data_IF_282301556449
#
_entry.id   IF_282301556449
#
_cell.length_a   1.000
_cell.length_b   1.000
_cell.length_c   1.000
_cell.angle_alpha   90.00
_cell.angle_beta   90.00
_cell.angle_gamma   90.00
#
_symmetry.space_group_name_H-M   'P 1'
#
loop_
_entity.id
_entity.type
_entity.pdbx_description
1 polymer ?
#
# COMPACT_ATOMS: atom_id res chain seq x y z
N UNK A 1 -35.59 29.57 -28.41
CA UNK A 1 -34.27 28.69 -28.05
C UNK A 1 -34.67 28.32 -26.58
N UNK A 2 -35.17 26.95 -26.95
CA UNK A 2 -35.46 26.25 -25.17
C UNK A 2 -33.79 25.87 -24.74
N UNK A 3 -33.24 25.87 -23.84
CA UNK A 3 -32.25 25.44 -23.58
C UNK A 3 -32.62 24.56 -22.02
N UNK A 4 -31.86 23.56 -22.55
CA UNK A 4 -31.68 22.08 -21.25
C UNK A 4 -30.77 22.23 -20.19
N UNK A 5 -31.05 22.29 -18.83
CA UNK A 5 -29.96 22.23 -18.44
C UNK A 5 -29.58 21.08 -17.30
N UNK A 6 -28.46 20.78 -17.26
CA UNK A 6 -28.20 19.38 -16.44
C UNK A 6 -27.31 20.08 -15.04
N UNK A 7 -28.64 20.29 -14.01
CA UNK A 7 -28.51 20.46 -12.68
C UNK A 7 -28.60 19.66 -11.55
N UNK A 8 -28.70 18.45 -11.83
CA UNK A 8 -28.40 17.17 -11.68
C UNK A 8 -27.09 17.00 -11.16
N UNK A 9 -26.67 15.90 -9.82
CA UNK A 9 -24.85 15.98 -9.75
C UNK A 9 -24.52 14.15 -10.33
N UNK A 10 -25.34 14.18 -11.79
CA UNK A 10 -25.58 12.79 -11.93
C UNK A 10 -25.31 13.22 -14.15
N UNK A 11 -25.07 11.91 -14.52
CA UNK A 11 -24.61 12.34 -15.68
C UNK A 11 -26.28 11.96 -16.49
N UNK A 12 -26.53 12.64 -17.46
CA UNK A 12 -28.07 12.63 -18.00
C UNK A 12 -27.85 12.20 -19.35
N UNK A 13 -28.30 11.79 -20.25
CA UNK A 13 -28.67 11.38 -21.71
C UNK A 13 -29.38 11.70 -21.87
N UNK A 14 -29.65 12.61 -23.29
CA UNK A 14 -30.89 13.40 -23.42
C UNK A 14 -31.15 13.08 -25.10
N UNK A 15 -32.50 12.85 -25.81
CA UNK A 15 -32.85 12.47 -26.56
C UNK A 15 -33.82 13.55 -27.74
N UNK A 16 -33.13 14.36 -28.16
CA UNK A 16 -34.21 15.45 -29.28
C UNK A 16 -34.98 14.80 -30.37
N UNK A 17 -34.50 13.83 -30.92
CA UNK A 17 -34.93 12.93 -32.64
C UNK A 17 -33.92 12.95 -33.21
N UNK A 18 -32.46 13.64 -32.74
CA UNK A 18 -31.22 13.22 -33.55
C UNK A 18 -29.81 12.85 -32.87
N UNK A 19 -30.45 11.65 -31.67
CA UNK A 19 -29.86 10.62 -31.21
C UNK A 19 -29.73 11.10 -29.88
N UNK A 20 -29.12 10.23 -29.02
CA UNK A 20 -28.66 10.42 -27.63
C UNK A 20 -27.57 11.81 -27.59
N UNK A 21 -27.59 12.72 -26.65
CA UNK A 21 -26.88 13.28 -26.23
C UNK A 21 -26.25 13.07 -24.96
N UNK A 22 -25.12 13.44 -24.52
CA UNK A 22 -25.14 13.16 -22.76
C UNK A 22 -24.67 14.63 -22.03
N UNK A 23 -25.40 14.85 -21.21
CA UNK A 23 -24.51 15.70 -20.45
C UNK A 23 -24.59 15.45 -19.22
N UNK A 24 -23.37 16.06 -19.00
CA UNK A 24 -22.68 16.07 -17.77
C UNK A 24 -23.40 17.53 -16.58
N UNK A 25 -22.84 16.61 -15.08
CA UNK A 25 -23.15 18.01 -14.44
C UNK A 25 -23.08 19.21 -14.66
N UNK A 26 -24.14 20.06 -14.87
CA UNK A 26 -23.89 21.90 -15.29
C UNK A 26 -23.64 22.10 -16.81
N UNK A 27 -23.96 21.16 -17.82
CA UNK A 27 -23.54 21.28 -18.77
C UNK A 27 -25.20 21.75 -19.52
N UNK A 28 -25.08 22.62 -20.71
CA UNK A 28 -26.31 23.05 -21.30
C UNK A 28 -26.75 22.66 -22.82
N UNK A 29 -27.49 21.69 -22.75
CA UNK A 29 -27.97 21.62 -24.44
C UNK A 29 -29.03 23.26 -25.26
N UNK A 30 -28.78 23.03 -26.26
CA UNK A 30 -29.53 23.86 -27.03
C UNK A 30 -30.57 23.47 -27.87
N UNK A 31 -31.95 23.37 -27.51
CA UNK A 31 -32.74 22.12 -28.06
C UNK A 31 -33.05 23.33 -29.38
N UNK A 32 -32.96 22.52 -30.94
CA UNK A 32 -34.33 23.13 -31.68
C UNK A 32 -35.19 23.29 -31.64
N UNK A 33 -35.81 24.74 -32.04
CA UNK A 33 -37.51 24.78 -32.03
C UNK A 33 -38.26 23.97 -32.49
N UNK A 34 -37.60 23.32 -33.29
CA UNK A 34 -38.80 22.20 -33.56
C UNK A 34 -38.70 20.75 -33.64
N UNK A 35 -38.50 20.60 -32.15
CA UNK A 35 -38.45 19.41 -31.36
C UNK A 35 -39.91 19.64 -30.37
N UNK A 36 -40.50 18.72 -30.98
CA UNK A 36 -41.97 18.59 -29.54
C UNK A 36 -42.06 17.80 -28.33
N UNK A 37 -41.04 17.23 -28.46
CA UNK A 37 -40.78 16.23 -27.18
C UNK A 37 -39.64 15.96 -27.18
N UNK A 38 -38.81 15.62 -25.80
CA UNK A 38 -37.80 15.17 -25.67
C UNK A 38 -37.35 13.80 -24.54
N UNK A 39 -36.53 13.03 -24.87
CA UNK A 39 -36.42 11.66 -23.35
C UNK A 39 -35.12 11.99 -23.21
N UNK A 40 -35.43 11.89 -22.09
CA UNK A 40 -34.21 11.40 -20.90
C UNK A 40 -34.03 10.14 -20.41
N UNK A 41 -32.37 10.01 -20.15
CA UNK A 41 -32.41 9.03 -18.98
C UNK A 41 -30.98 9.06 -18.32
N UNK A 42 -31.01 8.66 -17.18
CA UNK A 42 -29.87 8.85 -16.20
C UNK A 42 -28.83 8.07 -16.80
N UNK A 43 -27.60 8.23 -17.05
CA UNK A 43 -26.45 7.44 -18.02
C UNK A 43 -26.10 6.17 -17.15
N UNK A 44 -25.71 6.00 -15.93
CA UNK A 44 -25.88 5.08 -14.91
C UNK A 44 -26.53 4.44 -14.66
N UNK A 45 -27.98 4.42 -14.65
CA UNK A 45 -29.38 3.58 -14.37
C UNK A 45 -30.25 3.59 -15.69
N UNK A 46 -30.29 3.05 -16.95
CA UNK A 46 -30.96 3.37 -17.80
C UNK A 46 -32.52 2.94 -17.65
N UNK A 47 -32.75 2.71 -16.42
CA UNK A 47 -34.16 2.37 -15.88
C UNK A 47 -34.82 3.70 -15.32
N UNK A 48 -34.11 4.77 -15.20
CA UNK A 48 -34.83 5.75 -14.47
C UNK A 48 -34.73 6.76 -15.96
N UNK A 49 -36.01 6.89 -16.74
CA UNK A 49 -36.42 7.61 -17.92
C UNK A 49 -37.53 8.34 -17.48
N UNK A 50 -37.32 9.47 -18.53
CA UNK A 50 -38.51 10.56 -18.41
C UNK A 50 -38.83 11.37 -19.84
N UNK A 51 -39.97 11.13 -20.49
CA UNK A 51 -40.55 12.20 -21.64
C UNK A 51 -40.74 12.89 -21.50
N UNK A 52 -40.83 14.14 -21.92
CA UNK A 52 -41.02 15.59 -21.52
C UNK A 52 -41.72 15.84 -23.05
N UNK A 53 -43.12 16.84 -22.96
CA UNK A 53 -43.44 17.42 -24.40
C UNK A 53 -43.01 18.95 -24.06
N UNK A 54 -42.88 19.65 -25.18
CA UNK A 54 -42.07 20.75 -25.43
C UNK A 54 -43.76 21.37 -26.00
N UNK A 55 -44.56 21.91 -24.93
CA UNK A 55 -45.15 23.00 -25.87
C UNK A 55 -44.95 24.50 -26.11
N UNK A 56 -45.54 24.17 -27.78
CA UNK A 56 -44.69 25.86 -28.03
C UNK A 56 -45.94 26.60 -27.42
N UNK A 57 -46.81 26.33 -27.41
CA UNK A 57 -47.83 28.06 -27.06
C UNK A 57 -47.31 28.55 -26.01
N UNK A 58 -46.45 28.75 -25.31
CA UNK A 58 -46.30 29.57 -24.24
C UNK A 58 -44.75 30.83 -24.78
N UNK A 59 -45.76 31.55 -25.66
CA UNK A 59 -45.19 32.37 -26.31
C UNK A 59 -44.26 33.26 -25.59
N UNK A 60 -44.18 33.42 -24.32
CA UNK A 60 -43.74 35.01 -23.04
C UNK A 60 -42.58 34.09 -22.49
N UNK A 61 -41.51 33.07 -22.02
CA UNK A 61 -41.14 32.83 -21.53
C UNK A 61 -39.48 32.27 -21.99
N UNK A 62 -38.52 32.52 -21.62
CA UNK A 62 -37.22 31.89 -21.81
C UNK A 62 -37.40 30.67 -21.10
N UNK A 63 -37.60 29.85 -21.20
CA UNK A 63 -37.86 28.73 -20.47
C UNK A 63 -36.14 28.60 -20.49
N UNK A 64 -35.42 28.32 -19.55
CA UNK A 64 -34.83 27.49 -19.63
C UNK A 64 -35.12 26.35 -19.03
N UNK A 65 -34.74 24.90 -18.73
CA UNK A 65 -35.62 23.73 -18.14
C UNK A 65 -34.38 23.02 -17.42
N UNK A 66 -35.02 23.10 -16.02
CA UNK A 66 -33.93 22.07 -15.29
C UNK A 66 -33.73 20.56 -15.11
N UNK A 67 -33.05 20.11 -15.25
CA UNK A 67 -33.20 18.78 -15.04
C UNK A 67 -33.98 18.26 -13.25
N UNK A 68 -34.08 18.98 -12.81
CA UNK A 68 -34.22 18.94 -10.90
C UNK A 68 -35.68 19.75 -11.33
N UNK A 69 -36.73 20.15 -11.94
CA UNK A 69 -38.11 20.51 -12.27
C UNK A 69 -38.57 19.46 -12.97
N UNK A 70 -38.28 17.97 -13.41
CA UNK A 70 -38.76 16.55 -13.74
C UNK A 70 -38.87 16.29 -12.70
N UNK A 71 -40.01 16.18 -12.36
CA UNK A 71 -40.60 15.71 -10.97
C UNK A 71 -40.10 14.41 -10.85
N UNK A 72 -40.71 13.21 -11.50
CA UNK A 72 -40.16 11.70 -11.13
C UNK A 72 -38.81 11.59 -11.95
N UNK A 73 -38.42 11.74 -12.81
CA UNK A 73 -36.83 11.71 -13.16
C UNK A 73 -36.02 12.35 -12.06
N UNK A 74 -36.43 13.62 -11.38
CA UNK A 74 -35.32 14.38 -10.35
C UNK A 74 -35.36 13.53 -8.81
N UNK A 75 -36.80 12.91 -8.71
CA UNK A 75 -36.87 11.96 -7.39
C UNK A 75 -35.91 10.94 -7.44
N UNK A 76 -36.27 9.90 -8.97
CA UNK A 76 -35.43 8.88 -9.02
C UNK A 76 -33.91 8.37 -8.99
N UNK A 77 -33.50 10.16 -9.99
CA UNK A 77 -31.90 9.85 -9.86
C UNK A 77 -31.60 10.69 -8.39
N UNK A 78 -32.21 11.47 -8.03
CA UNK A 78 -31.54 11.76 -6.69
C UNK A 78 -31.57 10.60 -5.45
N UNK A 79 -32.40 9.79 -5.69
CA UNK A 79 -32.62 7.94 -4.97
C UNK A 79 -31.41 7.31 -5.11
N UNK A 80 -31.14 7.68 -6.64
CA UNK A 80 -29.78 6.46 -7.15
C UNK A 80 -28.66 7.28 -6.73
N UNK A 81 -28.69 8.86 -6.69
CA UNK A 81 -27.13 9.18 -6.36
C UNK A 81 -26.89 8.70 -4.83
N UNK A 82 -28.25 9.15 -4.00
CA UNK A 82 -28.03 8.22 -2.65
C UNK A 82 -27.54 7.70 -2.00
N UNK A 83 -28.40 6.37 -3.00
CA UNK A 83 -27.50 4.60 -2.66
C UNK A 83 -26.27 4.81 -3.53
N UNK A 84 -25.96 5.36 -4.42
CA UNK A 84 -24.62 5.42 -4.61
C UNK A 84 -23.38 5.96 -3.87
N UNK A 85 -23.71 7.30 -3.30
CA UNK A 85 -23.17 7.86 -2.03
C UNK A 85 -23.04 7.17 -0.66
N UNK A 86 -24.30 6.26 -0.54
CA UNK A 86 -24.36 5.59 0.81
C UNK A 86 -23.56 4.04 0.26
N UNK A 87 -23.50 3.66 -0.94
CA UNK A 87 -22.70 2.72 -1.50
C UNK A 87 -21.09 3.06 -1.06
N UNK A 88 -20.70 4.18 -1.85
CA UNK A 88 -18.98 4.34 -1.20
C UNK A 88 -19.11 4.62 -0.39
N UNK A 89 -19.82 5.45 0.73
CA UNK A 89 -19.44 5.69 2.17
C UNK A 89 -19.42 4.54 3.16
N UNK A 90 -20.26 3.50 2.62
CA UNK A 90 -19.62 2.16 3.30
C UNK A 90 -18.77 1.25 2.64
N UNK A 91 -18.73 1.34 1.49
CA UNK A 91 -16.91 0.74 1.52
C UNK A 91 -15.85 1.48 1.91
N UNK A 92 -16.01 2.48 2.12
CA UNK A 92 -15.29 3.46 2.70
C UNK A 92 -15.00 2.83 4.43
N UNK A 93 -16.08 2.86 4.94
CA UNK A 93 -16.49 2.63 6.40
C UNK A 93 -15.48 1.21 6.30
N UNK A 94 -15.94 0.23 5.65
CA UNK A 94 -15.51 -1.28 5.41
C UNK A 94 -14.07 -1.10 5.52
N UNK A 95 -13.52 -0.19 4.55
CA UNK A 95 -12.38 -0.48 4.34
C UNK A 95 -11.54 -0.07 5.72
N UNK A 96 -12.15 1.49 6.89
CA UNK A 96 -11.62 2.06 7.62
C UNK A 96 -11.73 1.18 8.60
N UNK A 97 -12.58 -0.15 8.71
CA UNK A 97 -12.91 -1.02 9.94
C UNK A 97 -11.22 -2.01 9.57
N UNK A 98 -11.27 -3.14 8.81
CA UNK A 98 -10.19 -3.15 8.03
C UNK A 98 -9.15 -2.80 8.70
N UNK A 99 -8.69 -1.57 7.97
CA UNK A 99 -7.58 -0.60 8.94
C UNK A 99 -7.17 -1.11 10.41
N UNK A 100 -8.42 -0.37 10.75
CA UNK A 100 -8.56 -0.71 12.54
C UNK A 100 -8.25 -1.92 12.76
N UNK A 101 -9.02 -3.05 12.21
CA UNK A 101 -8.65 -4.49 12.88
C UNK A 101 -7.34 -5.13 12.33
N UNK A 102 -6.75 -4.74 11.56
CA UNK A 102 -5.31 -4.70 11.12
C UNK A 102 -3.81 -4.29 12.15
N UNK A 103 -4.51 -3.06 12.67
CA UNK A 103 -3.56 -2.24 13.16
C UNK A 103 -3.76 -3.01 14.68
N UNK A 104 -4.95 -3.47 15.49
CA UNK A 104 -5.43 -4.29 16.60
C UNK A 104 -4.42 -5.31 16.54
N UNK A 105 -4.71 -5.78 15.57
CA UNK A 105 -4.22 -7.16 15.62
C UNK A 105 -2.61 -7.03 15.31
N UNK A 106 -1.95 -6.38 14.81
CA UNK A 106 -0.53 -5.45 14.95
C UNK A 106 -0.02 -5.22 16.40
N UNK A 107 -1.07 -4.68 16.86
CA UNK A 107 -0.58 -4.20 17.98
C UNK A 107 -0.44 -5.42 19.36
N UNK A 108 -1.69 -6.65 18.97
CA UNK A 108 -1.51 -7.65 19.78
C UNK A 108 -0.71 -8.11 20.08
N UNK A 109 -0.30 -8.60 18.21
CA UNK A 109 1.05 -9.49 18.64
C UNK A 109 2.24 -8.51 18.78
N UNK A 110 2.61 -7.42 19.08
CA UNK A 110 3.31 -6.69 19.17
C UNK A 110 3.62 -7.02 20.97
N UNK A 111 2.29 -6.22 21.72
CA UNK A 111 2.65 -6.70 23.43
C UNK A 111 2.32 -8.50 23.46
N UNK A 112 2.35 -9.42 22.98
CA UNK A 112 2.56 -10.65 23.04
C UNK A 112 4.09 -11.17 22.73
N UNK A 113 4.74 -10.72 21.18
CA UNK A 113 6.09 -10.56 21.62
C UNK A 113 6.87 -9.71 22.67
N UNK A 114 5.83 -8.55 22.93
CA UNK A 114 6.82 -7.72 24.06
C UNK A 114 7.23 -8.70 25.21
N UNK A 115 6.01 -9.38 25.87
CA UNK A 115 5.99 -10.03 27.17
C UNK A 115 6.34 -11.15 27.30
N UNK A 116 6.67 -12.18 25.95
CA UNK A 116 7.86 -13.03 25.58
C UNK A 116 9.16 -12.78 26.13
N UNK A 117 9.48 -11.50 25.08
CA UNK A 117 10.84 -10.49 25.38
C UNK A 117 11.16 -10.48 26.74
N UNK A 118 10.43 -9.61 26.89
CA UNK A 118 10.61 -9.09 28.98
C UNK A 118 10.82 -10.40 29.79
N UNK A 119 9.79 -11.73 29.96
CA UNK A 119 10.22 -12.90 30.24
C UNK A 119 11.90 -13.35 29.94
N UNK A 120 12.36 -13.57 28.58
CA UNK A 120 13.64 -14.22 28.46
C UNK A 120 14.17 -12.78 28.91
N UNK A 121 14.25 -11.98 28.60
CA UNK A 121 15.41 -10.41 29.52
C UNK A 121 15.68 -11.07 30.95
N UNK A 122 14.36 -11.14 31.96
CA UNK A 122 14.40 -11.09 33.17
C UNK A 122 15.32 -12.78 33.82
N UNK A 123 14.82 -13.17 32.96
CA UNK A 123 15.62 -14.70 32.94
C UNK A 123 16.96 -15.09 32.80
N UNK A 124 17.12 -14.15 31.83
CA UNK A 124 19.15 -13.92 31.38
C UNK A 124 19.26 -13.13 32.47
N UNK A 125 19.32 -12.18 32.76
CA UNK A 125 19.57 -11.03 34.18
C UNK A 125 19.57 -11.75 35.15
N UNK A 126 18.56 -12.79 35.49
CA UNK A 126 18.57 -13.93 36.90
C UNK A 126 20.19 -14.72 36.88
N UNK A 127 19.78 -15.84 35.62
CA UNK A 127 21.45 -16.30 35.51
C UNK A 127 22.93 -15.71 35.42
N UNK A 128 22.35 -14.45 34.88
CA UNK A 128 23.52 -13.67 34.44
C UNK A 128 24.06 -12.99 36.18
N UNK A 129 23.13 -12.97 36.83
CA UNK A 129 23.33 -12.72 38.54
C UNK A 129 24.18 -13.76 39.02
N UNK A 130 23.45 -15.00 39.18
CA UNK A 130 24.26 -16.18 40.01
C UNK A 130 25.26 -16.52 38.99
N UNK A 131 25.93 -16.27 37.54
CA UNK A 131 27.39 -16.46 37.01
C UNK A 131 27.98 -15.76 37.79
N UNK A 132 27.45 -14.43 38.02
CA UNK A 132 28.59 -13.13 38.30
C UNK A 132 29.02 -13.83 40.22
N UNK A 133 27.97 -13.88 40.88
CA UNK A 133 28.11 -14.46 41.85
C UNK A 133 28.96 -15.55 42.31
N UNK A 134 28.92 -16.05 41.91
CA UNK A 134 29.50 -17.94 41.55
C UNK A 134 31.14 -17.36 41.24
N UNK A 135 31.57 -16.48 39.67
CA UNK A 135 32.22 -16.11 39.95
C UNK A 135 33.20 -15.37 40.38
N UNK A 136 32.41 -14.30 40.76
CA UNK A 136 33.11 -13.55 42.32
C UNK A 136 33.57 -14.29 43.54
N UNK A 137 32.75 -15.63 43.91
CA UNK A 137 32.91 -15.94 44.74
C UNK A 137 34.38 -17.27 44.87
N UNK A 138 34.52 -17.87 43.52
CA UNK A 138 35.29 -18.57 42.92
C UNK A 138 37.14 -17.61 43.09
N UNK A 139 36.43 -16.59 42.35
CA UNK A 139 37.92 -15.75 42.38
C UNK A 139 38.73 -15.00 43.49
N UNK A 140 37.71 -14.71 44.44
CA UNK A 140 37.73 -14.91 45.95
C UNK A 140 38.78 -15.83 46.84
N UNK A 141 38.22 -17.58 46.53
CA UNK A 141 39.10 -18.14 47.17
C UNK A 141 40.30 -18.69 46.37
N UNK A 142 40.23 -18.59 45.26
CA UNK A 142 41.12 -19.39 44.63
C UNK A 142 42.62 -18.01 43.82
N UNK A 143 42.18 -16.71 43.42
CA UNK A 143 43.58 -16.06 43.00
C UNK A 143 42.88 -14.63 43.00
N UNK A 144 43.17 -13.87 44.38
CA UNK A 144 42.80 -12.80 44.78
C UNK A 144 42.94 -11.53 43.36
N UNK A 145 44.34 -11.79 43.32
CA UNK A 145 45.45 -11.13 42.00
C UNK A 145 44.38 -10.76 40.83
N UNK A 146 43.77 -12.07 40.40
CA UNK A 146 42.75 -11.97 39.26
C UNK A 146 41.63 -11.41 39.32
N UNK A 147 41.06 -11.05 40.77
CA UNK A 147 39.60 -10.47 40.53
C UNK A 147 39.44 -9.52 39.80
N UNK A 148 40.26 -8.57 39.90
CA UNK A 148 40.23 -7.36 38.99
C UNK A 148 40.47 -7.36 37.94
N UNK A 149 41.12 -8.00 36.72
CA UNK A 149 41.28 -8.58 35.40
C UNK A 149 39.83 -9.12 35.37
N UNK A 150 39.22 -10.34 35.95
CA UNK A 150 38.13 -10.57 35.68
C UNK A 150 37.20 -10.09 35.79
N UNK A 151 37.04 -8.90 36.62
CA UNK A 151 35.80 -8.01 36.98
C UNK A 151 35.59 -7.35 35.75
N UNK A 152 36.90 -6.34 35.20
CA UNK A 152 36.69 -5.66 34.14
C UNK A 152 36.35 -6.19 32.52
N UNK A 153 36.82 -7.69 32.75
CA UNK A 153 36.39 -8.65 31.26
C UNK A 153 35.22 -8.54 31.38
N UNK A 154 34.46 -9.06 32.54
CA UNK A 154 33.17 -9.25 33.00
C UNK A 154 31.91 -7.81 33.01
N UNK A 155 32.65 -6.61 33.06
CA UNK A 155 32.27 -5.40 32.82
C UNK A 155 31.93 -5.12 31.48
N UNK A 156 32.92 -5.44 30.66
CA UNK A 156 32.94 -4.98 29.11
C UNK A 156 32.14 -6.23 28.49
N UNK A 157 32.13 -7.09 28.69
CA UNK A 157 30.73 -8.26 28.35
C UNK A 157 29.69 -7.46 28.30
N UNK A 158 29.37 -7.06 29.93
CA UNK A 158 27.65 -6.35 30.50
C UNK A 158 27.57 -5.68 29.00
N UNK A 159 28.73 -4.37 28.89
CA UNK A 159 28.55 -3.70 28.00
C UNK A 159 28.09 -3.67 26.75
N UNK A 160 28.89 -4.76 26.05
CA UNK A 160 28.55 -4.87 24.75
C UNK A 160 26.53 -5.86 24.62
N UNK A 161 26.44 -6.54 25.86
CA UNK A 161 25.62 -7.43 25.55
C UNK A 161 24.73 -6.41 26.16
N UNK A 162 24.40 -5.31 26.49
CA UNK A 162 23.77 -4.67 26.93
C UNK A 162 23.34 -3.91 25.47
N UNK A 163 24.40 -2.92 24.83
CA UNK A 163 24.26 -2.43 23.75
C UNK A 163 23.67 -3.66 22.44
N UNK A 164 24.32 -4.81 22.49
CA UNK A 164 23.52 -5.71 21.31
C UNK A 164 21.74 -5.78 21.87
N UNK A 165 21.85 -6.09 23.01
CA UNK A 165 20.24 -6.11 22.95
C UNK A 165 19.39 -4.85 23.05
N UNK A 166 20.12 -3.93 23.17
CA UNK A 166 19.11 -2.54 22.45
C UNK A 166 18.68 -2.10 21.27
N UNK A 167 19.35 -3.21 20.10
CA UNK A 167 19.07 -3.35 19.23
C UNK A 167 18.45 -4.28 18.79
N UNK A 168 18.36 -5.42 19.08
CA UNK A 168 17.38 -6.22 18.85
C UNK A 168 16.13 -6.23 20.12
N UNK A 169 16.36 -5.19 20.51
CA UNK A 169 14.57 -4.47 21.47
C UNK A 169 13.74 -3.66 21.20
N UNK A 170 12.62 -3.71 20.41
CA UNK A 170 11.85 -3.16 20.56
C UNK A 170 11.47 -1.49 21.31
N UNK A 171 11.34 -2.52 22.85
CA UNK A 171 10.98 -1.40 23.86
C UNK A 171 11.49 -0.28 24.23
N UNK A 172 12.63 -0.38 24.13
CA UNK A 172 13.95 0.62 24.21
C UNK A 172 13.94 1.73 23.41
N UNK A 173 12.97 1.63 22.24
CA UNK A 173 12.50 2.09 20.92
C UNK A 173 11.75 2.91 21.79
N UNK A 174 10.65 2.79 22.67
CA UNK A 174 9.60 3.64 23.26
C UNK A 174 10.03 4.27 24.51
N UNK A 175 10.89 4.35 25.17
CA UNK A 175 11.73 5.08 25.89
C UNK A 175 12.29 6.22 24.93
N UNK A 176 12.97 5.97 24.15
CA UNK A 176 13.77 6.90 23.17
C UNK A 176 12.52 7.72 22.51
N UNK A 177 11.32 7.15 22.42
CA UNK A 177 10.13 7.88 21.71
C UNK A 177 9.77 9.09 22.60
N UNK A 178 9.84 8.46 24.11
CA UNK A 178 9.04 9.68 25.21
C UNK A 178 9.81 10.57 25.80
N UNK A 179 11.09 10.29 25.91
CA UNK A 179 11.79 10.91 26.32
C UNK A 179 12.98 11.74 26.19
N UNK A 180 12.87 11.42 24.35
CA UNK A 180 14.13 11.85 23.65
C UNK A 180 15.27 10.44 23.86
N UNK A 181 16.45 10.44 22.54
CA UNK A 181 17.50 9.93 22.45
C UNK A 181 18.53 10.22 23.30
N UNK A 182 18.74 11.51 23.65
CA UNK A 182 19.63 12.19 24.64
C UNK A 182 19.42 11.53 25.77
N UNK A 183 18.57 11.19 26.43
CA UNK A 183 17.66 11.04 28.01
C UNK A 183 17.86 9.74 28.34
N UNK A 184 17.95 8.70 27.12
CA UNK A 184 17.81 7.30 27.02
C UNK A 184 19.48 7.02 27.19
N UNK A 185 20.11 7.38 26.55
CA UNK A 185 21.16 7.57 26.61
C UNK A 185 22.09 7.54 28.00
N UNK A 186 21.58 9.10 28.41
CA UNK A 186 22.10 9.50 30.11
C UNK A 186 22.00 8.43 30.79
N UNK A 187 19.94 7.63 30.90
CA UNK A 187 20.10 6.94 32.08
C UNK A 187 20.49 5.78 31.76
N UNK A 188 21.02 5.25 30.78
CA UNK A 188 21.60 4.35 30.18
C UNK A 188 23.54 4.27 30.92
N UNK A 189 23.71 5.53 30.86
CA UNK A 189 25.25 5.73 31.31
C UNK A 189 24.99 5.72 32.71
N UNK A 190 24.13 6.51 33.56
CA UNK A 190 23.64 6.88 34.70
C UNK A 190 23.88 5.23 35.95
N UNK A 191 23.10 4.30 34.69
CA UNK A 191 22.92 3.01 35.28
C UNK A 191 23.92 2.25 35.07
N UNK A 192 24.67 2.18 33.92
CA UNK A 192 25.81 1.79 33.84
C UNK A 192 27.10 2.06 34.78
N UNK A 193 27.54 3.28 35.17
CA UNK A 193 28.37 3.75 36.39
C UNK A 193 27.79 3.78 37.73
N UNK A 194 26.43 3.52 37.76
CA UNK A 194 26.36 3.19 39.22
C UNK A 194 26.34 1.93 39.21
N UNK A 195 25.91 0.59 38.68
CA UNK A 195 25.66 -0.80 39.29
C UNK A 195 27.12 -1.52 38.72
N UNK A 196 28.48 -0.86 37.74
CA UNK A 196 28.96 -1.33 37.39
C UNK A 196 30.67 -0.91 38.64
N UNK A 197 30.53 0.58 38.05
CA UNK A 197 31.80 1.38 39.19
C UNK A 197 30.81 1.18 40.72
N UNK A 198 30.18 1.46 41.15
CA UNK A 198 30.09 1.50 42.70
C UNK A 198 29.91 0.19 43.01
N UNK A 199 29.55 -0.96 42.79
CA UNK A 199 30.40 -2.36 43.79
C UNK A 199 31.65 -2.41 43.32
N UNK A 200 32.57 -1.65 42.31
CA UNK A 200 33.95 -2.12 42.68
C UNK A 200 34.73 -0.92 43.25
N UNK A 201 34.09 0.09 43.29
CA UNK A 201 34.42 1.16 44.55
C UNK A 201 34.32 0.58 46.42
N UNK A 202 33.63 -0.02 46.08
CA UNK A 202 33.27 -0.86 47.81
C UNK A 202 34.03 -1.59 47.52
N UNK A 203 34.69 -2.47 46.98
CA UNK A 203 35.26 -4.05 47.10
C UNK A 203 36.51 -3.27 47.11
N UNK A 204 37.52 -2.35 46.08
CA UNK A 204 38.66 -1.90 46.68
C UNK A 204 38.44 -1.23 48.01
N UNK A 205 37.87 -0.40 48.55
CA UNK A 205 37.21 0.46 49.86
C UNK A 205 37.84 -1.02 50.61
N UNK A 206 37.39 -2.15 50.94
CA UNK A 206 37.39 -3.09 51.71
C UNK A 206 38.54 -3.78 51.25
N UNK A 207 39.25 -3.19 50.47
CA UNK A 207 40.35 -4.38 50.06
C UNK A 207 41.77 -3.55 50.74
N UNK A 208 41.60 -2.14 50.91
CA UNK A 208 42.59 -1.40 51.21
C UNK A 208 42.38 -0.84 52.50
N UNK A 209 41.34 -1.36 53.24
CA UNK A 209 40.96 -1.19 54.36
C UNK A 209 41.64 -2.38 55.16
N UNK A 210 41.78 -3.82 54.70
CA UNK A 210 43.12 -5.10 55.33
C UNK A 210 44.77 -4.87 55.40
N UNK A 211 44.66 -4.23 54.25
CA UNK A 211 45.63 -4.50 54.10
C UNK A 211 47.19 -3.05 54.28
N UNK A 212 46.19 -2.38 55.52
CA UNK A 212 47.26 -1.08 55.92
C UNK A 212 48.14 -0.67 54.91
N UNK A 213 47.91 -0.46 53.48
CA UNK A 213 47.76 0.56 52.92
C UNK A 213 47.97 1.83 52.61
N UNK A 214 48.65 2.66 52.45
CA UNK A 214 48.14 4.13 52.45
C UNK A 214 47.25 4.45 51.26
N UNK A 215 45.60 5.16 51.16
CA UNK A 215 44.42 5.25 50.60
C UNK A 215 44.86 6.03 49.38
N UNK A 216 45.41 6.53 49.14
CA UNK A 216 46.29 6.95 48.16
C UNK A 216 47.11 6.45 47.22
N UNK A 217 47.76 5.33 47.58
CA UNK A 217 48.61 4.62 46.98
C UNK A 217 47.52 3.52 46.08
N UNK A 218 46.66 3.15 46.77
CA UNK A 218 45.51 1.99 46.13
C UNK A 218 44.49 3.18 45.20
N UNK A 219 44.29 4.04 45.94
CA UNK A 219 43.42 4.97 44.81
C UNK A 219 43.89 5.11 43.61
N UNK A 220 45.77 5.25 43.40
CA UNK A 220 46.29 5.82 42.31
C UNK A 220 46.85 4.40 41.48
N UNK A 221 46.87 3.14 42.40
CA UNK A 221 46.65 1.98 40.99
C UNK A 221 45.46 1.75 40.64
N UNK A 222 44.10 1.85 41.20
CA UNK A 222 42.74 2.00 41.05
C UNK A 222 42.43 2.92 39.66
N UNK A 223 43.42 4.16 39.62
CA UNK A 223 43.03 5.26 39.10
C UNK A 223 44.03 5.20 37.82
N UNK A 224 44.61 3.82 37.79
CA UNK A 224 45.54 3.94 36.39
C UNK A 224 44.51 3.52 35.13
N UNK A 225 44.44 4.42 34.41
CA UNK A 225 43.61 5.02 33.58
C UNK A 225 43.57 4.42 32.14
N UNK A 226 44.74 3.61 32.15
CA UNK A 226 44.67 2.10 31.34
C UNK A 226 43.61 1.12 31.08
N UNK A 227 43.44 0.75 32.35
CA UNK A 227 42.44 -0.25 32.41
C UNK A 227 41.15 0.27 32.51
N UNK A 228 40.27 1.38 32.71
CA UNK A 228 39.25 2.13 32.16
C UNK A 228 39.15 2.76 30.97
N UNK A 229 40.32 2.43 30.48
CA UNK A 229 40.37 3.17 28.91
C UNK A 229 39.14 2.13 27.95
N UNK A 230 39.40 1.36 27.57
CA UNK A 230 38.28 0.23 26.92
C UNK A 230 37.13 0.39 27.07
N UNK A 231 36.72 0.45 28.32
CA UNK A 231 35.30 1.01 29.42
C UNK A 231 34.67 2.57 28.82
N UNK A 232 35.69 2.93 28.40
CA UNK A 232 35.08 4.65 28.00
C UNK A 232 35.26 4.78 26.53
N UNK A 233 35.91 4.01 25.66
CA UNK A 233 36.27 4.01 24.33
C UNK A 233 35.15 3.21 23.41
N UNK A 234 35.06 2.05 24.01
CA UNK A 234 33.90 1.86 23.08
C UNK A 234 32.56 2.04 23.27
N UNK A 235 32.16 2.56 24.40
CA UNK A 235 30.81 2.77 24.35
C UNK A 235 30.58 4.67 23.75
N UNK A 236 31.32 5.29 24.21
CA UNK A 236 31.74 6.74 22.86
C UNK A 236 31.64 6.30 21.28
N UNK A 237 32.58 5.76 21.08
CA UNK A 237 32.52 5.21 19.86
C UNK A 237 31.30 4.36 18.96
N UNK A 238 30.97 3.63 19.85
CA UNK A 238 28.91 3.43 19.74
C UNK A 238 28.36 4.43 19.76
N UNK A 239 28.42 5.16 20.29
CA UNK A 239 26.96 6.55 20.30
C UNK A 239 27.49 7.69 18.70
N UNK A 240 29.06 8.16 19.18
CA UNK A 240 29.47 8.41 17.71
C UNK A 240 29.07 7.95 16.48
N UNK A 241 29.44 6.71 16.34
CA UNK A 241 28.57 5.43 15.19
C UNK A 241 27.33 5.54 14.67
N UNK A 242 26.55 5.78 15.87
CA UNK A 242 25.15 5.89 15.74
C UNK A 242 24.88 6.95 15.31
N UNK A 243 25.59 8.14 16.01
CA UNK A 243 24.82 9.33 15.77
C UNK A 243 25.75 9.52 14.03
N UNK A 244 26.81 9.55 13.81
CA UNK A 244 27.09 9.44 11.75
C UNK A 244 26.45 8.57 11.47
N UNK A 245 25.35 7.70 11.72
CA UNK A 245 24.65 6.58 11.18
C UNK A 245 23.06 7.33 10.69
N UNK A 246 22.84 8.39 11.72
CA UNK A 246 21.84 9.01 12.20
C UNK A 246 21.97 9.88 10.82
N UNK A 247 22.94 10.94 11.58
CA UNK A 247 23.17 11.82 10.42
C UNK A 247 23.21 11.75 8.75
N UNK A 248 24.05 10.56 8.53
CA UNK A 248 23.77 10.43 6.76
C UNK A 248 22.43 9.44 6.34
N UNK A 249 22.05 9.26 7.04
CA UNK A 249 20.48 8.91 6.76
C UNK A 249 19.61 10.35 6.53
N UNK A 250 19.78 11.51 7.46
CA UNK A 250 19.38 12.54 7.20
C UNK A 250 19.45 13.27 5.69
N UNK A 251 21.36 13.03 5.71
CA UNK A 251 22.09 13.89 5.23
C UNK A 251 21.80 12.92 3.36
N UNK A 252 21.61 11.66 3.48
CA UNK A 252 21.49 10.75 2.20
C UNK A 252 20.09 11.62 1.26
N UNK A 253 18.94 11.89 2.39
CA UNK A 253 17.65 12.02 1.51
C UNK A 253 17.82 13.81 1.07
N UNK A 254 18.78 14.29 1.42
CA UNK A 254 18.96 15.78 0.90
C UNK A 254 19.99 15.61 0.18
N UNK A 255 20.93 14.95 -0.07
CA UNK A 255 22.11 15.16 -1.29
C UNK A 255 22.17 14.04 -2.52
N UNK A 256 20.84 13.38 -2.23
CA UNK A 256 20.47 12.40 -3.45
C UNK A 256 18.60 12.63 -3.82
N UNK A 257 18.34 13.40 -3.86
CA UNK A 257 16.69 13.21 -4.04
C UNK A 257 16.38 12.48 -5.23
N UNK A 258 17.40 12.00 -6.35
CA UNK A 258 17.15 11.39 -7.96
C UNK A 258 17.08 9.87 -7.34
N UNK A 259 18.20 9.56 -5.95
CA UNK A 259 18.06 8.21 -6.14
C UNK A 259 17.07 7.78 -5.25
N UNK A 260 16.35 8.93 -4.19
CA UNK A 260 15.09 8.52 -3.49
C UNK A 260 13.84 8.45 -4.39
N UNK A 261 13.64 9.36 -5.39
CA UNK A 261 13.06 8.92 -6.20
C UNK A 261 13.25 7.99 -7.47
N UNK A 262 14.13 7.56 -7.37
CA UNK A 262 14.50 6.35 -8.41
C UNK A 262 14.23 4.93 -7.25
N UNK A 263 14.34 4.86 -5.92
CA UNK A 263 14.17 4.21 -5.13
C UNK A 263 12.20 4.40 -4.92
N UNK A 264 11.85 5.05 -4.71
CA UNK A 264 10.15 5.20 -4.86
C UNK A 264 9.51 4.48 -5.55
N UNK A 265 10.05 5.00 -6.82
CA UNK A 265 9.71 4.68 -8.35
C UNK A 265 9.93 3.55 -8.54
N UNK A 266 11.07 2.63 -8.09
CA UNK A 266 11.30 1.04 -7.74
C UNK A 266 9.88 0.45 -7.12
N UNK A 267 9.81 1.07 -5.48
CA UNK A 267 9.17 0.64 -4.70
C UNK A 267 7.30 0.94 -5.27
N UNK A 268 7.34 1.87 -6.15
CA UNK A 268 5.97 1.95 -6.35
C UNK A 268 5.64 0.81 -7.79
N UNK A 269 7.14 0.49 -8.45
CA UNK A 269 6.63 -0.30 -9.36
C UNK A 269 7.42 -1.84 -8.81
N UNK A 270 7.64 -2.03 -7.47
CA UNK A 270 7.49 -3.53 -6.93
C UNK A 270 5.70 -3.35 -6.21
N UNK A 271 5.18 -2.20 -5.85
CA UNK A 271 3.78 -2.51 -5.93
C UNK A 271 3.07 -2.02 -6.72
N UNK A 272 3.12 -1.76 -7.97
CA UNK A 272 2.83 -1.75 -8.94
C UNK A 272 1.61 -2.86 -9.38
N UNK A 273 0.77 -3.41 -9.51
CA UNK A 273 0.05 -4.30 -9.57
C UNK A 273 0.00 -5.34 -10.48
N UNK A 274 1.32 -5.38 -11.17
CA UNK A 274 1.66 -5.67 -12.33
C UNK A 274 1.25 -7.61 -12.36
N UNK A 275 0.24 -7.59 -12.90
CA UNK A 275 -0.55 -8.47 -12.94
C UNK A 275 -0.55 -9.56 -14.43
N UNK A 276 0.15 -10.63 -14.36
CA UNK A 276 0.08 -11.49 -15.63
C UNK A 276 -0.90 -12.33 -16.07
N UNK A 277 -2.25 -12.50 -15.03
CA UNK A 277 -3.22 -13.19 -14.72
C UNK A 277 -2.23 -14.64 -14.29
N UNK A 278 -2.76 -15.56 -13.78
CA UNK A 278 -2.65 -16.70 -13.03
C UNK A 278 -3.92 -17.92 -13.27
N UNK A 279 -4.01 -18.83 -14.16
CA UNK A 279 -4.67 -20.05 -14.33
C UNK A 279 -4.66 -21.20 -13.64
N UNK A 280 -5.18 -21.32 -12.75
CA UNK A 280 -5.02 -22.29 -11.92
C UNK A 280 -5.89 -24.07 -12.45
N UNK A 281 -5.45 -24.97 -12.40
CA UNK A 281 -5.76 -26.00 -12.73
C UNK A 281 -6.84 -26.39 -12.08
N UNK A 282 -8.06 -27.64 -12.72
CA UNK A 282 -8.95 -28.25 -12.05
C UNK A 282 -10.54 -27.79 -12.92
N UNK A 283 -10.95 -29.13 -13.37
CA UNK A 283 -12.09 -28.84 -14.16
C UNK A 283 -13.21 -28.39 -13.28
N UNK A 284 -14.65 -27.30 -14.02
CA UNK A 284 -15.43 -26.47 -13.12
C UNK A 284 -15.02 -25.56 -12.57
N UNK A 285 -13.35 -24.79 -12.03
CA UNK A 285 -13.45 -23.93 -11.29
C UNK A 285 -13.53 -22.33 -11.68
N UNK A 286 -14.10 -21.55 -11.27
CA UNK A 286 -14.32 -20.35 -11.62
C UNK A 286 -12.92 -19.61 -11.97
N UNK A 287 -12.86 -19.24 -12.91
CA UNK A 287 -11.77 -18.30 -13.60
C UNK A 287 -11.93 -16.86 -13.73
N UNK A 288 -11.57 -16.08 -13.42
CA UNK A 288 -12.14 -14.37 -13.80
C UNK A 288 -11.30 -14.44 -15.16
N UNK A 289 -11.88 -13.99 -15.98
CA UNK A 289 -11.65 -13.57 -17.35
C UNK A 289 -12.18 -12.26 -17.83
N UNK A 290 -12.52 -11.16 -17.09
CA UNK A 290 -12.90 -9.69 -17.16
C UNK A 290 -12.96 -8.82 -16.17
N UNK A 291 -12.81 -7.65 -15.35
CA UNK A 291 -12.78 -7.12 -14.70
C UNK A 291 -13.52 -5.82 -14.98
N UNK A 292 -14.31 -5.37 -14.01
CA UNK A 292 -14.62 -3.59 -14.60
C UNK A 292 -13.85 -2.56 -13.28
N UNK A 293 -12.90 -1.68 -14.37
CA UNK A 293 -11.74 -1.08 -13.52
C UNK A 293 -12.51 0.04 -12.61
N UNK A 294 -13.96 0.04 -12.24
CA UNK A 294 -13.93 1.14 -11.18
C UNK A 294 -13.32 0.23 -10.18
N UNK A 295 -13.94 -0.50 -9.62
CA UNK A 295 -13.87 -1.58 -8.69
C UNK A 295 -11.97 -1.58 -8.17
N UNK A 296 -11.45 -1.10 -7.66
CA UNK A 296 -10.06 -1.20 -7.44
C UNK A 296 -9.63 -2.35 -6.27
N UNK A 297 -10.21 -1.69 -4.75
CA UNK A 297 -10.63 -3.33 -4.08
C UNK A 297 -10.59 -3.83 -4.13
N UNK A 298 -11.66 -4.49 -4.65
CA UNK A 298 -11.88 -6.05 -5.36
C UNK A 298 -11.02 -6.61 -5.84
N UNK A 299 -10.58 -5.52 -7.13
CA UNK A 299 -9.05 -6.03 -7.95
C UNK A 299 -8.05 -6.49 -7.12
N UNK A 300 -7.30 -5.47 -6.42
CA UNK A 300 -6.50 -5.68 -5.36
C UNK A 300 -6.67 -7.14 -4.53
N UNK A 301 -7.91 -7.58 -4.21
CA UNK A 301 -7.88 -8.79 -3.21
C UNK A 301 -8.02 -9.80 -4.09
N UNK A 302 -8.64 -9.86 -5.39
CA UNK A 302 -8.82 -10.67 -6.33
C UNK A 302 -7.09 -11.29 -6.75
N UNK A 303 -6.23 -10.15 -7.01
CA UNK A 303 -4.99 -10.39 -7.50
C UNK A 303 -3.94 -10.97 -6.31
N UNK A 304 -4.59 -10.48 -5.30
CA UNK A 304 -3.81 -11.17 -3.93
C UNK A 304 -4.19 -12.49 -3.82
N UNK A 305 -4.90 -13.05 -3.74
CA UNK A 305 -5.90 -14.24 -3.89
C UNK A 305 -5.51 -15.05 -4.82
N UNK A 306 -5.20 -14.79 -6.03
CA UNK A 306 -4.83 -15.22 -7.22
C UNK A 306 -2.98 -15.79 -7.02
N UNK A 307 -2.51 -14.49 -6.31
CA UNK A 307 -0.86 -15.15 -6.17
C UNK A 307 -0.83 -16.13 -5.24
N UNK A 308 -1.18 -16.00 -4.19
CA UNK A 308 -1.56 -17.21 -3.32
C UNK A 308 -2.07 -18.54 -3.65
N UNK A 309 -2.49 -18.54 -5.02
CA UNK A 309 -3.29 -20.19 -5.83
C UNK A 309 -4.58 -20.39 -5.45
N UNK A 310 -4.95 -19.29 -4.60
CA UNK A 310 -6.61 -19.88 -4.05
C UNK A 310 -7.50 -18.63 -5.57
N UNK A 311 -7.32 -18.13 -5.96
CA UNK A 311 -7.96 -17.72 -7.39
C UNK A 311 -7.54 -17.39 -8.74
N UNK A 312 -8.64 -18.72 -9.82
CA UNK A 312 -8.18 -18.59 -11.13
C UNK A 312 -8.05 -17.20 -11.64
N UNK A 313 -7.49 -16.39 -12.88
CA UNK A 313 -7.79 -15.19 -13.09
C UNK A 313 -7.06 -15.19 -14.38
N UNK A 314 -7.68 -14.69 -15.89
CA UNK A 314 -6.86 -14.57 -16.82
C UNK A 314 -6.78 -13.37 -16.94
N UNK A 315 -7.17 -12.22 -16.13
CA UNK A 315 -7.48 -10.77 -16.70
C UNK A 315 -5.62 -10.61 -16.27
N UNK A 316 -5.37 -9.61 -17.38
CA UNK A 316 -4.02 -9.12 -17.53
C UNK A 316 -4.08 -7.43 -17.04
N UNK A 317 -2.94 -6.99 -15.94
CA UNK A 317 -2.69 -5.42 -16.08
C UNK A 317 -1.41 -4.97 -15.89
N UNK A 318 -0.99 -4.94 -16.87
CA UNK A 318 0.55 -3.99 -17.07
C UNK A 318 0.37 -2.55 -17.46
N UNK A 319 0.93 -2.15 -16.13
CA UNK A 319 1.09 -0.64 -15.40
C UNK A 319 1.76 -0.24 -15.84
N UNK A 320 2.14 1.03 -16.76
CA UNK A 320 3.38 2.04 -17.22
C UNK A 320 4.60 1.95 -16.15
N UNK A 321 5.57 1.56 -16.64
CA UNK A 321 6.76 1.50 -15.91
C UNK A 321 6.93 -0.12 -15.98
N UNK A 322 6.02 -1.11 -16.31
CA UNK A 322 6.08 -2.73 -16.22
C UNK A 322 7.18 -3.09 -18.06
N UNK A 323 7.68 -4.17 -17.44
CA UNK A 323 8.48 -4.92 -18.23
C UNK A 323 8.09 -4.90 -19.45
N UNK A 324 6.53 -5.11 -19.63
CA UNK A 324 5.53 -5.52 -21.10
C UNK A 324 4.93 -4.59 -21.76
N UNK A 325 5.11 -2.86 -20.75
CA UNK A 325 4.36 -1.48 -21.44
C UNK A 325 5.05 -1.57 -22.31
N UNK A 326 4.04 -0.86 -23.32
CA UNK A 326 4.43 -0.09 -24.31
C UNK A 326 4.45 -1.72 -25.64
N UNK A 327 4.82 -2.65 -25.55
CA UNK A 327 5.27 -3.65 -26.30
C UNK A 327 4.17 -3.82 -27.40
N UNK A 328 4.21 -4.29 -28.33
CA UNK A 328 2.90 -4.59 -29.37
C UNK A 328 3.79 -5.69 -30.15
N UNK A 329 2.39 -6.40 -30.19
CA UNK A 329 2.32 -8.24 -31.05
C UNK A 329 1.50 -8.15 -31.95
N UNK A 330 3.01 -8.98 -32.83
CA UNK A 330 2.13 -9.00 -34.44
C UNK A 330 0.53 -9.74 -34.40
N UNK A 331 0.05 -9.66 -34.93
CA UNK A 331 -1.51 -10.34 -35.25
C UNK A 331 -0.79 -11.69 -35.79
N UNK A 332 -1.65 -12.73 -35.24
CA UNK A 332 -1.34 -14.30 -35.81
C UNK A 332 -2.11 -14.45 -37.42
N UNK A 333 -0.84 -14.70 -37.96
CA UNK A 333 -1.38 -15.28 -39.66
C UNK A 333 -2.48 -16.42 -39.97
N UNK A 334 -3.80 -16.17 -39.26
CA UNK A 334 -4.50 -17.60 -39.01
C UNK A 334 -5.92 -16.97 -40.19
N UNK A 335 -6.61 -18.01 -40.73
CA UNK A 335 -7.11 -17.63 -41.38
C UNK A 335 -8.90 -17.13 -41.71
N UNK A 336 -9.11 -17.02 -39.76
CA UNK A 336 -9.82 -16.47 -39.33
C UNK A 336 -9.44 -15.20 -38.75
N UNK A 337 -8.42 -14.69 -38.80
CA UNK A 337 -7.96 -12.83 -38.45
C UNK A 337 -7.24 -12.02 -40.02
N UNK A 338 -7.52 -12.79 -41.12
CA UNK A 338 -6.61 -12.53 -41.77
C UNK A 338 -7.63 -10.60 -42.56
N UNK A 339 -8.94 -10.96 -41.93
CA UNK A 339 -9.79 -9.33 -42.47
C UNK A 339 -9.27 -8.86 -41.41
N UNK A 340 -8.26 -8.59 -40.25
CA UNK A 340 -7.85 -7.49 -39.88
C UNK A 340 -7.02 -6.76 -40.19
N UNK A 341 -7.09 -5.24 -39.82
CA UNK A 341 -6.06 -4.39 -40.80
C UNK A 341 -5.23 -3.82 -38.95
N UNK A 342 -3.71 -4.05 -39.83
CA UNK A 342 -2.95 -3.05 -38.59
C UNK A 342 -1.64 -4.39 -38.49
N UNK A 343 -0.63 -3.90 -38.02
CA UNK A 343 0.56 -4.57 -37.65
C UNK A 343 0.69 -5.56 -36.25
N UNK A 344 -0.59 -5.02 -35.53
CA UNK A 344 -0.56 -5.35 -34.32
C UNK A 344 -1.91 -5.27 -33.61
N UNK A 345 -2.25 -5.59 -32.58
CA UNK A 345 -3.34 -5.69 -32.22
C UNK A 345 -4.15 -4.31 -31.77
N UNK A 346 -3.51 -3.30 -31.56
CA UNK A 346 -3.98 -2.22 -30.97
C UNK A 346 -4.91 -0.98 -32.00
N UNK A 347 -4.72 -1.88 -33.50
CA UNK A 347 -5.47 -1.03 -34.51
C UNK A 347 -6.93 -1.60 -34.61
N UNK A 348 -7.05 -2.94 -34.52
CA UNK A 348 -7.87 -3.89 -34.29
C UNK A 348 -8.85 -3.29 -32.88
N UNK A 349 -8.23 -3.17 -31.83
CA UNK A 349 -8.82 -2.81 -30.74
C UNK A 349 -9.34 -1.49 -30.96
N UNK A 350 -8.56 -0.80 -31.01
CA UNK A 350 -8.49 0.21 -30.83
C UNK A 350 -8.56 1.82 -31.78
N UNK A 351 -8.50 1.46 -33.10
CA UNK A 351 -7.98 2.28 -34.56
C UNK A 351 -7.14 2.61 -34.49
N UNK A 352 -6.30 2.46 -33.33
CA UNK A 352 -4.29 3.66 -33.97
C UNK A 352 -3.59 2.62 -32.55
N UNK A 353 -2.75 2.76 -32.95
CA UNK A 353 -1.70 2.18 -32.24
C UNK A 353 -1.58 3.13 -30.81
N UNK A 354 -1.87 2.29 -29.57
CA UNK A 354 -1.64 2.78 -28.27
C UNK A 354 -0.25 2.66 -28.04
N UNK A 355 0.31 3.52 -26.76
CA UNK A 355 1.55 4.46 -26.18
C UNK A 355 2.16 2.90 -25.55
N UNK A 356 0.89 2.56 -24.64
CA UNK A 356 1.05 1.44 -23.40
C UNK A 356 0.64 -0.18 -24.07
N UNK A 357 0.64 -0.31 -25.54
CA UNK A 357 1.02 -1.19 -26.59
C UNK A 357 -0.22 -2.17 -26.16
N UNK A 358 -0.22 -3.39 -26.72
CA UNK A 358 -1.05 -4.68 -26.71
C UNK A 358 -0.77 -5.79 -26.33
N UNK A 359 0.61 -5.67 -25.98
CA UNK A 359 1.10 -7.20 -25.19
C UNK A 359 -0.18 -7.56 -24.23
N UNK A 360 -0.62 -7.00 -23.45
CA UNK A 360 -1.49 -7.54 -22.55
C UNK A 360 -3.02 -8.35 -23.17
N UNK A 361 -2.78 -7.93 -24.39
CA UNK A 361 -4.09 -8.29 -25.21
C UNK A 361 -4.32 -9.65 -25.40
N UNK A 362 -2.73 -10.10 -25.98
CA UNK A 362 -2.32 -11.52 -26.40
C UNK A 362 -1.91 -12.46 -25.18
N UNK A 363 -1.79 -11.92 -23.97
CA UNK A 363 -1.28 -12.50 -22.34
C UNK A 363 -2.90 -13.24 -22.58
N UNK A 364 -3.88 -12.36 -22.63
CA UNK A 364 -5.37 -12.21 -21.86
C UNK A 364 -5.52 -13.65 -22.40
N UNK A 365 -5.91 -13.60 -24.30
CA UNK A 365 -6.12 -14.45 -24.83
C UNK A 365 -5.52 -15.69 -24.63
N UNK A 366 -3.95 -15.99 -24.31
CA UNK A 366 -3.44 -17.43 -23.94
C UNK A 366 -3.93 -17.86 -22.89
N UNK A 367 -4.27 -16.58 -21.75
CA UNK A 367 -4.88 -17.04 -20.36
C UNK A 367 -6.40 -17.72 -20.55
N UNK A 368 -7.40 -16.98 -21.18
CA UNK A 368 -8.03 -17.96 -21.25
C UNK A 368 -8.51 -19.25 -22.02
N UNK A 369 -7.54 -19.00 -23.05
CA UNK A 369 -7.40 -20.76 -23.80
C UNK A 369 -6.91 -21.13 -23.03
N UNK A 370 -5.69 -20.93 -21.77
CA UNK A 370 -5.73 -21.76 -21.02
C UNK A 370 -6.46 -22.55 -19.91
N UNK A 371 -7.06 -21.48 -19.64
CA UNK A 371 -8.71 -21.66 -19.00
C UNK A 371 -9.67 -22.85 -19.25
N UNK A 372 -9.74 -22.51 -20.68
CA UNK A 372 -10.50 -23.44 -21.34
C UNK A 372 -10.24 -25.31 -21.37
N UNK A 373 -8.80 -24.58 -21.93
CA UNK A 373 -7.81 -26.28 -22.10
C UNK A 373 -8.42 -27.12 -20.74
N UNK A 374 -7.98 -26.62 -18.80
CA UNK A 374 -8.20 -26.88 -17.87
C UNK A 374 -9.43 -27.13 -17.67
N UNK A 375 -10.83 -26.68 -18.47
CA UNK A 375 -12.24 -26.72 -18.19
C UNK A 375 -12.93 -26.06 -17.47
N UNK A 376 -12.29 -24.94 -16.96
CA UNK A 376 -12.40 -23.63 -15.93
C UNK A 376 -13.78 -23.63 -16.33
N UNK A 377 -14.75 -22.81 -15.57
CA UNK A 377 -16.62 -22.27 -15.45
C UNK A 377 -15.70 -20.56 -15.85
N UNK A 378 -15.76 -20.03 -17.14
CA UNK A 378 -15.04 -18.51 -16.95
C UNK A 378 -15.75 -17.45 -16.69
N UNK A 379 -15.64 -16.71 -15.91
CA UNK A 379 -16.10 -15.71 -14.96
C UNK A 379 -16.26 -14.45 -15.38
N UNK A 380 -17.10 -13.72 -15.91
CA UNK A 380 -16.99 -12.11 -16.44
C UNK A 380 -17.73 -11.45 -15.79
N UNK A 381 -17.31 -10.33 -15.20
CA UNK A 381 -17.95 -9.37 -14.55
C UNK A 381 -17.89 -8.35 -15.52
N UNK A 382 -19.43 -7.37 -15.28
CA UNK A 382 -19.99 -6.25 -15.90
C UNK A 382 -19.85 -4.98 -14.82
N UNK A 383 -20.66 -3.98 -15.12
CA UNK A 383 -20.97 -3.10 -14.29
C UNK A 383 -22.36 -3.49 -14.10
N UNK A 384 -23.07 -2.96 -13.12
CA UNK A 384 -24.28 -3.22 -12.82
C UNK A 384 -25.19 -2.74 -13.81
N UNK A 385 -26.56 -3.48 -14.19
CA UNK A 385 -27.00 -3.26 -15.19
C UNK A 385 -26.78 -3.23 -16.72
N UNK A 386 -25.44 -3.88 -17.07
CA UNK A 386 -24.49 -3.80 -18.44
C UNK A 386 -24.37 -4.96 -18.71
N UNK A 387 -24.97 -6.20 -18.31
CA UNK A 387 -24.53 -7.44 -18.47
C UNK A 387 -25.45 -7.66 -20.27
N UNK A 388 -24.40 -8.21 -21.36
CA UNK A 388 -25.34 -7.74 -22.88
C UNK A 388 -25.04 -7.22 -23.53
N UNK A 389 -25.06 -6.01 -22.74
CA UNK A 389 -24.97 -4.82 -23.57
C UNK A 389 -23.67 -4.61 -24.93
N UNK A 390 -22.63 -5.33 -24.54
CA UNK A 390 -21.38 -5.09 -25.16
C UNK A 390 -21.21 -6.47 -25.98
N UNK A 391 -22.19 -7.11 -26.57
CA UNK A 391 -22.08 -8.57 -27.25
C UNK A 391 -21.77 -7.49 -28.79
N UNK A 392 -20.34 -8.42 -28.86
CA UNK A 392 -19.54 -7.97 -30.08
C UNK A 392 -20.42 -8.75 -30.59
N UNK A 393 -20.26 -8.94 -32.47
CA UNK A 393 -20.89 -10.02 -33.38
C UNK A 393 -19.66 -10.74 -33.92
N UNK A 394 -18.04 -10.22 -33.75
CA UNK A 394 -17.52 -10.66 -34.18
C UNK A 394 -16.47 -10.04 -33.79
N UNK A 395 -14.83 -10.31 -33.91
CA UNK A 395 -13.46 -9.85 -33.21
C UNK A 395 -13.53 -8.50 -33.81
N UNK A 396 -13.68 -8.70 -35.38
CA UNK A 396 -13.31 -7.15 -36.38
C UNK A 396 -14.47 -6.12 -36.28
N UNK A 397 -15.65 -6.30 -35.54
CA UNK A 397 -16.53 -5.21 -34.96
C UNK A 397 -16.57 -5.05 -33.83
N UNK A 398 -15.81 -5.40 -33.07
CA UNK A 398 -14.81 -4.60 -31.39
C UNK A 398 -14.14 -3.49 -31.50
N UNK A 399 -13.60 -3.49 -32.86
CA UNK A 399 -13.02 -2.04 -32.74
C UNK A 399 -13.47 -1.04 -33.17
N UNK A 400 -14.53 -1.47 -34.14
CA UNK A 400 -15.63 -0.37 -34.91
C UNK A 400 -16.41 0.15 -33.85
N UNK A 401 -16.72 -0.72 -33.02
CA UNK A 401 -17.69 -0.65 -31.67
C UNK A 401 -16.93 0.03 -30.53
N UNK A 402 -15.87 0.23 -30.21
CA UNK A 402 -14.89 0.49 -29.70
C UNK A 402 -14.75 2.23 -30.34
N UNK A 403 -14.31 2.57 -31.17
CA UNK A 403 -14.20 3.54 -31.77
C UNK A 403 -15.56 4.83 -32.11
N UNK A 404 -16.71 3.65 -32.46
CA UNK A 404 -17.88 4.26 -32.34
C UNK A 404 -18.23 5.30 -30.97
N UNK A 405 -18.00 4.21 -29.83
CA UNK A 405 -18.27 4.51 -28.61
C UNK A 405 -17.22 6.12 -28.10
N UNK A 406 -15.75 6.07 -28.21
CA UNK A 406 -14.96 7.11 -28.36
C UNK A 406 -15.55 7.85 -29.35
N UNK A 407 -15.74 8.09 -30.54
CA UNK A 407 -15.96 9.26 -31.19
C UNK A 407 -17.88 9.64 -30.21
N UNK A 408 -18.33 8.93 -30.05
CA UNK A 408 -19.36 9.30 -28.98
C UNK A 408 -19.66 9.97 -27.59
N UNK A 409 -18.23 9.60 -27.25
CA UNK A 409 -18.00 10.26 -25.90
C UNK A 409 -17.06 11.61 -26.44
N UNK A 410 -16.25 11.85 -27.63
CA UNK A 410 -16.01 13.01 -27.84
C UNK A 410 -16.26 13.92 -28.42
N UNK A 411 -17.47 13.79 -28.46
CA UNK A 411 -18.58 14.64 -29.04
C UNK A 411 -19.24 14.91 -27.94
N UNK A 412 -19.31 14.45 -26.48
CA UNK A 412 -20.15 15.37 -25.21
C UNK A 412 -18.54 16.48 -24.98
#
# INVERSE_FOLDING_TARGET
MTTFQNDIQAAVEVDCGSGWVVLYPKQRLQIAGSAESLWMRLREDYTITSHVYIHAEAGLFSSEMCTSELGPFNIQAERWLEREKMSVAFAEAQALLRKVRDKSLTTHDLEKSQKVCQRRLLIFLLLYMVLTLALSGLTMHFAPELTLKGWVAFCSVTAVFTWTMRHINKPLVHLEKRYGTGASLVLMWSSFLFFLLGPYVLLIGRFCQDIQHDFWECMMAVADITDFIPLCILPVGLTIHWFVRKFHGKLAVQLYPDLLERHVAQRALENCIVFHGRVLEGMGRGCVCSWPGKYAPAWDAMVRSSKKGNTSAAVVFLPEGSQLFGLHDSIPDDDDLKDLTGACWCVPLYGERKPWGCKWWTKWIANVEEAVRQGAKLEVYFFANSKGKGKAQSFGTCGSEHLRREALWRRR
#
